data_IF_283586412225
#
_entry.id   IF_283586412225
#
_cell.length_a   1.000
_cell.length_b   1.000
_cell.length_c   1.000
_cell.angle_alpha   90.00
_cell.angle_beta   90.00
_cell.angle_gamma   90.00
#
_symmetry.space_group_name_H-M   'P 1'
#
loop_
_entity.id
_entity.type
_entity.pdbx_description
1 polymer ?
#
# COMPACT_ATOMS: atom_id res chain seq x y z
N UNK A 1 -10.39 -49.59 15.01
CA UNK A 1 -10.35 -48.23 15.64
C UNK A 1 -8.99 -47.64 14.47
N UNK A 2 -9.71 -46.35 14.31
CA UNK A 2 -8.40 -45.38 13.58
C UNK A 2 -7.08 -45.66 13.63
N UNK A 3 -6.61 -45.20 14.53
CA UNK A 3 -5.10 -46.05 15.12
C UNK A 3 -4.73 -47.57 14.29
N UNK A 4 -5.88 -48.70 15.14
CA UNK A 4 -5.64 -49.72 14.14
C UNK A 4 -5.73 -49.79 12.50
N UNK A 5 -6.09 -49.14 12.22
CA UNK A 5 -6.47 -49.27 10.18
C UNK A 5 -5.59 -48.32 9.77
N UNK A 6 -4.79 -47.87 10.39
CA UNK A 6 -3.59 -46.54 10.25
C UNK A 6 -2.26 -47.60 10.57
N UNK A 7 -2.45 -48.58 11.12
CA UNK A 7 -1.28 -49.30 11.46
C UNK A 7 -0.42 -48.63 12.45
N UNK A 8 -0.86 -47.84 13.40
CA UNK A 8 -0.29 -47.49 14.40
C UNK A 8 -0.78 -47.86 15.87
N UNK A 9 0.18 -47.98 16.93
CA UNK A 9 -0.11 -48.36 17.93
C UNK A 9 -1.34 -46.57 18.43
N UNK A 10 -1.73 -47.22 19.94
CA UNK A 10 -2.18 -45.89 20.25
C UNK A 10 -2.28 -46.26 21.70
N UNK A 11 -1.87 -45.30 22.50
CA UNK A 11 -0.87 -45.01 23.65
C UNK A 11 -1.75 -45.68 24.45
N UNK A 12 -3.50 -45.07 24.56
CA UNK A 12 -4.42 -45.59 25.45
C UNK A 12 -4.48 -43.80 26.03
N UNK A 13 -4.18 -42.92 25.89
CA UNK A 13 -4.16 -41.85 26.51
C UNK A 13 -4.98 -40.78 24.93
N UNK A 14 -5.73 -40.03 25.31
CA UNK A 14 -6.74 -38.98 24.42
C UNK A 14 -6.15 -37.85 25.32
N UNK A 15 -6.07 -36.27 24.56
CA UNK A 15 -6.77 -35.18 24.89
C UNK A 15 -7.10 -34.48 23.47
N UNK A 16 -7.23 -33.11 23.83
CA UNK A 16 -7.68 -32.09 22.65
C UNK A 16 -6.74 -31.06 23.07
N UNK A 17 -6.47 -30.70 20.96
CA UNK A 17 -5.48 -29.50 20.68
C UNK A 17 -6.30 -28.36 20.15
N UNK A 18 -5.87 -27.22 20.08
CA UNK A 18 -6.65 -25.99 19.36
C UNK A 18 -6.30 -26.08 18.02
N UNK A 19 -6.86 -26.52 16.64
CA UNK A 19 -6.57 -26.59 15.35
C UNK A 19 -7.30 -25.41 14.92
N UNK A 20 -6.44 -24.53 13.90
CA UNK A 20 -7.36 -23.72 13.17
C UNK A 20 -7.04 -24.28 11.44
N UNK A 21 -8.10 -24.31 10.30
CA UNK A 21 -7.83 -24.49 8.99
C UNK A 21 -8.50 -23.36 8.34
N UNK A 22 -7.93 -22.83 7.19
CA UNK A 22 -8.38 -21.94 6.83
C UNK A 22 -8.43 -22.40 5.09
N UNK A 23 -9.68 -22.32 4.68
CA UNK A 23 -10.15 -22.75 3.14
C UNK A 23 -9.92 -21.43 2.07
N UNK A 24 -9.93 -21.44 1.54
CA UNK A 24 -9.67 -20.57 0.40
C UNK A 24 -11.34 -20.69 0.27
N UNK A 25 -12.16 -19.17 -0.51
CA UNK A 25 -13.14 -19.06 -0.80
C UNK A 25 -12.90 -18.94 -2.67
N UNK A 26 -13.50 -19.91 -3.11
CA UNK A 26 -13.36 -19.80 -4.72
C UNK A 26 -14.60 -20.01 -5.42
N UNK A 27 -15.63 -20.21 -4.87
CA UNK A 27 -17.33 -19.62 -5.66
C UNK A 27 -18.01 -18.14 -4.75
N UNK A 28 -19.39 -18.20 -5.04
CA UNK A 28 -20.02 -16.73 -4.84
C UNK A 28 -18.70 -15.42 -5.33
N UNK A 29 -18.60 -15.32 -6.60
CA UNK A 29 -18.27 -14.27 -7.49
C UNK A 29 -19.04 -13.20 -7.68
N UNK A 30 -18.81 -11.98 -7.35
CA UNK A 30 -19.64 -10.98 -7.21
C UNK A 30 -20.18 -10.24 -8.75
N UNK A 31 -21.40 -10.00 -8.80
CA UNK A 31 -21.50 -9.33 -9.70
C UNK A 31 -20.58 -8.26 -10.34
N UNK A 32 -20.18 -7.09 -11.66
CA UNK A 32 -19.34 -6.51 -11.88
C UNK A 32 -19.60 -5.37 -11.16
N UNK A 33 -20.85 -4.86 -10.95
CA UNK A 33 -21.23 -3.74 -10.32
C UNK A 33 -20.99 -3.72 -8.61
N UNK A 34 -20.54 -4.67 -8.38
CA UNK A 34 -20.10 -5.27 -6.65
C UNK A 34 -19.02 -5.64 -6.55
N UNK A 35 -17.86 -5.45 -7.91
CA UNK A 35 -16.50 -5.91 -6.94
C UNK A 35 -16.04 -4.91 -6.47
N UNK A 36 -14.87 -5.16 -5.53
CA UNK A 36 -14.20 -3.97 -4.94
C UNK A 36 -13.70 -3.20 -5.56
N UNK A 37 -13.55 -2.02 -5.16
CA UNK A 37 -13.59 -0.57 -5.30
C UNK A 37 -11.85 -0.20 -5.09
N UNK A 38 -10.59 0.10 -5.64
CA UNK A 38 -9.62 0.23 -5.07
C UNK A 38 -9.33 0.82 -3.66
N UNK A 39 -10.61 1.90 -3.13
CA UNK A 39 -10.84 2.73 -2.07
C UNK A 39 -10.91 1.76 -1.30
N UNK A 40 -12.03 0.24 -1.23
CA UNK A 40 -11.94 -0.23 -0.35
C UNK A 40 -11.48 -1.36 0.72
N UNK A 41 -9.61 -0.82 -0.29
CA UNK A 41 -8.15 -1.47 0.15
C UNK A 41 -7.87 -0.62 0.77
N UNK A 42 -7.36 0.70 -0.04
CA UNK A 42 -6.56 1.81 -0.23
C UNK A 42 -7.05 2.53 0.69
N UNK A 43 -8.14 3.04 1.02
CA UNK A 43 -8.37 4.05 1.65
C UNK A 43 -7.62 4.64 2.92
N UNK A 44 -8.21 5.17 3.89
CA UNK A 44 -6.95 5.19 5.05
C UNK A 44 -8.16 4.44 6.39
N UNK A 45 -9.50 4.57 5.96
CA UNK A 45 -10.58 3.36 6.81
C UNK A 45 -10.73 2.36 5.81
N UNK A 46 -10.17 1.95 5.00
CA UNK A 46 -10.33 0.52 4.28
C UNK A 46 -10.38 -0.77 4.47
N UNK A 47 -10.79 -1.93 3.96
CA UNK A 47 -10.25 -3.67 4.98
C UNK A 47 -8.76 -3.34 5.18
N UNK A 48 -7.69 -3.09 4.81
CA UNK A 48 -6.70 -2.79 5.55
C UNK A 48 -6.35 -2.39 6.15
N UNK A 49 -6.94 -1.38 7.31
CA UNK A 49 -6.48 -0.46 7.72
C UNK A 49 -5.90 -0.90 9.31
N UNK A 50 -6.34 -2.08 9.67
CA UNK A 50 -5.32 -2.13 10.60
C UNK A 50 -3.97 -3.25 10.03
N UNK A 51 -3.79 -3.90 9.16
CA UNK A 51 -2.16 -4.31 8.79
C UNK A 51 -1.03 -3.88 8.64
N UNK A 52 -0.44 -3.66 8.88
CA UNK A 52 1.07 -3.20 9.40
C UNK A 52 1.89 -4.65 8.71
N UNK A 53 3.30 -3.56 8.49
CA UNK A 53 4.58 -4.49 7.83
C UNK A 53 4.39 -4.31 6.20
N UNK A 54 4.25 -3.78 6.05
CA UNK A 54 4.06 -3.01 4.47
C UNK A 54 3.31 -1.75 4.70
N UNK A 55 3.58 -0.95 2.94
CA UNK A 55 3.35 0.62 2.35
C UNK A 55 2.25 0.16 1.36
N UNK A 56 1.21 1.02 1.84
CA UNK A 56 0.17 0.99 0.55
C UNK A 56 -0.75 2.47 0.72
N UNK A 57 -0.32 2.22 -0.98
CA UNK A 57 -0.73 3.10 -1.94
C UNK A 57 -2.15 4.07 -1.24
N UNK A 58 -2.05 4.83 -0.69
CA UNK A 58 -3.64 6.01 -0.56
C UNK A 58 -4.06 6.03 1.09
N UNK A 59 -3.60 4.80 1.54
CA UNK A 59 -3.66 4.47 3.26
C UNK A 59 -2.28 5.46 3.88
N UNK A 60 -1.26 4.93 3.27
CA UNK A 60 -0.59 5.15 4.24
C UNK A 60 0.83 6.29 3.35
N UNK A 61 0.85 7.70 4.29
CA UNK A 61 1.20 8.89 3.59
C UNK A 61 2.46 9.05 4.29
N UNK A 62 3.62 9.79 3.68
CA UNK A 62 4.36 10.17 4.59
C UNK A 62 4.54 11.82 4.38
N UNK A 63 3.79 12.31 5.45
CA UNK A 63 4.14 13.99 5.52
C UNK A 63 5.35 14.58 5.22
N UNK A 64 6.22 13.92 5.46
CA UNK A 64 7.46 14.55 5.28
C UNK A 64 8.04 14.59 4.31
N UNK A 65 7.99 13.63 3.33
CA UNK A 65 8.49 13.45 1.71
C UNK A 65 7.26 14.26 0.87
N UNK A 66 6.33 14.22 1.37
CA UNK A 66 5.05 14.83 0.58
C UNK A 66 5.56 16.57 0.70
N UNK A 67 6.01 17.31 1.78
CA UNK A 67 6.52 18.36 1.93
C UNK A 67 7.74 18.97 1.04
N UNK A 68 8.40 17.92 1.78
CA UNK A 68 10.00 18.00 0.63
C UNK A 68 9.59 18.30 -0.62
N UNK A 69 8.85 16.90 -1.26
CA UNK A 69 8.64 16.78 -2.41
C UNK A 69 8.28 17.83 -3.65
N UNK A 70 6.94 18.80 -2.58
CA UNK A 70 6.37 19.77 -3.50
C UNK A 70 7.13 20.86 -3.23
N UNK A 71 8.18 21.29 -2.00
CA UNK A 71 8.92 22.35 -1.62
C UNK A 71 10.06 22.38 -3.04
N UNK A 72 11.01 20.78 -3.41
CA UNK A 72 11.55 20.76 -4.67
C UNK A 72 10.85 21.18 -5.76
N UNK A 73 9.57 21.11 -5.87
CA UNK A 73 8.91 21.22 -7.37
C UNK A 73 8.88 23.11 -7.23
N UNK A 74 8.57 23.66 -6.44
CA UNK A 74 8.47 25.28 -6.39
C UNK A 74 9.65 25.66 -6.88
N UNK A 75 10.70 25.24 -5.40
CA UNK A 75 11.91 25.60 -5.52
C UNK A 75 12.55 25.51 -6.88
N UNK A 76 12.80 24.41 -7.84
CA UNK A 76 12.95 24.07 -9.12
C UNK A 76 12.24 25.46 -10.09
N UNK A 77 10.77 25.67 -10.37
CA UNK A 77 10.27 26.49 -10.90
C UNK A 77 10.90 27.81 -10.74
N UNK A 78 11.05 28.14 -9.16
CA UNK A 78 11.47 29.78 -9.20
C UNK A 78 12.77 30.04 -9.46
N UNK A 79 13.62 28.75 -9.65
CA UNK A 79 15.10 28.94 -10.17
C UNK A 79 14.98 29.02 -11.69
N UNK A 80 14.25 28.68 -12.22
CA UNK A 80 14.27 28.35 -14.18
C UNK A 80 13.71 29.73 -14.06
N UNK A 81 12.69 30.32 -13.47
CA UNK A 81 11.87 32.04 -13.77
C UNK A 81 12.58 32.82 -13.34
N UNK A 82 13.99 32.60 -12.22
CA UNK A 82 15.11 33.90 -11.82
C UNK A 82 16.09 33.71 -13.29
N UNK A 83 16.58 32.18 -13.37
CA UNK A 83 17.88 32.30 -14.33
C UNK A 83 16.99 32.67 -15.90
N UNK A 84 15.74 32.75 -15.89
CA UNK A 84 15.18 33.07 -17.74
C UNK A 84 15.01 34.87 -17.35
N UNK A 85 14.49 34.88 -16.48
CA UNK A 85 14.26 36.17 -16.15
C UNK A 85 16.05 37.53 -16.17
N UNK A 86 16.97 36.58 -15.57
CA UNK A 86 18.75 36.74 -15.55
C UNK A 86 18.79 36.91 -16.79
N UNK A 87 18.55 35.97 -17.45
CA UNK A 87 19.09 35.71 -19.07
C UNK A 87 18.12 36.93 -20.04
N UNK A 88 17.32 37.36 -19.06
CA UNK A 88 16.32 39.06 -20.35
C UNK A 88 16.88 40.14 -20.40
N UNK A 89 17.53 40.35 -18.59
CA UNK A 89 17.40 41.51 -18.00
C UNK A 89 19.08 41.91 -19.19
N UNK A 90 20.29 40.71 -18.55
CA UNK A 90 21.36 40.77 -19.53
C UNK A 90 21.44 40.76 -20.91
N UNK A 91 20.48 40.33 -21.65
CA UNK A 91 20.61 40.19 -23.25
C UNK A 91 20.05 41.99 -23.78
N UNK A 92 18.83 42.66 -22.69
CA UNK A 92 18.73 44.22 -23.09
C UNK A 92 19.72 44.87 -22.48
N UNK A 93 20.56 44.84 -21.80
CA UNK A 93 22.51 45.52 -21.63
C UNK A 93 23.33 45.26 -23.00
N UNK A 94 23.42 44.16 -23.72
CA UNK A 94 24.26 44.39 -24.94
C UNK A 94 23.79 45.64 -26.05
N UNK A 95 22.50 46.04 -26.11
CA UNK A 95 22.12 46.94 -27.30
C UNK A 95 22.16 48.25 -27.07
N UNK A 96 23.23 48.39 -25.71
CA UNK A 96 22.86 49.78 -25.51
C UNK A 96 24.65 50.35 -25.17
#
# INVERSE_FOLDING_TARGET
>A
SGMAYAGLPFSGEMDFVETSYVFPITHMVAPKNKALACSECHAKNGRLAHLTGFYMPGRDVNRVIQYLGWTVVFGSLAGVFIHGLGRFIARGGKER
#
